data_IF_259456817002
#
_entry.id   IF_259456817002
#
_cell.length_a   1.000
_cell.length_b   1.000
_cell.length_c   1.000
_cell.angle_alpha   90.00
_cell.angle_beta   90.00
_cell.angle_gamma   90.00
#
_symmetry.space_group_name_H-M   'P 1'
#
loop_
_entity.id
_entity.type
_entity.pdbx_description
1 polymer ?
#
# COMPACT_ATOMS: atom_id res chain seq x y z
N UNK A 1 -13.79 9.92 44.75
CA UNK A 1 -14.47 9.49 44.35
C UNK A 1 -15.03 10.12 42.76
N UNK A 2 -14.36 9.43 41.52
CA UNK A 2 -14.23 9.84 40.17
C UNK A 2 -15.70 9.29 39.71
N UNK A 3 -16.85 10.20 39.19
CA UNK A 3 -18.03 9.48 39.05
C UNK A 3 -17.60 9.49 37.45
N UNK A 4 -17.97 8.34 36.58
CA UNK A 4 -18.67 7.75 35.30
C UNK A 4 -18.82 8.97 34.49
N UNK A 5 -18.09 9.37 33.63
CA UNK A 5 -18.88 10.09 32.32
C UNK A 5 -18.68 8.94 31.01
N UNK A 6 -19.97 7.93 31.35
CA UNK A 6 -20.27 7.24 30.42
C UNK A 6 -20.05 7.94 28.79
N UNK A 7 -18.56 7.43 28.13
CA UNK A 7 -18.75 7.89 26.77
C UNK A 7 -19.94 7.30 25.82
N UNK A 8 -21.09 7.95 25.38
CA UNK A 8 -21.46 7.79 24.49
C UNK A 8 -21.29 7.25 23.45
N UNK A 9 -21.77 6.15 22.83
CA UNK A 9 -21.19 5.14 22.13
C UNK A 9 -21.69 5.56 20.71
N UNK A 10 -23.15 6.37 20.61
CA UNK A 10 -23.71 6.97 19.62
C UNK A 10 -22.30 8.20 18.74
N UNK A 11 -21.66 8.58 19.22
CA UNK A 11 -20.66 9.61 19.02
C UNK A 11 -20.09 8.99 17.92
N UNK A 12 -19.42 7.69 18.35
CA UNK A 12 -18.15 7.03 17.40
C UNK A 12 -18.61 6.36 16.05
N UNK A 13 -20.17 5.99 16.20
CA UNK A 13 -20.50 5.54 14.83
C UNK A 13 -21.07 6.52 14.05
N UNK A 14 -21.40 7.35 14.37
CA UNK A 14 -21.64 9.14 13.62
C UNK A 14 -20.90 9.64 12.51
N UNK A 15 -19.26 9.81 13.56
CA UNK A 15 -18.28 10.32 12.59
C UNK A 15 -17.87 9.70 11.48
N UNK A 16 -17.94 8.29 11.54
CA UNK A 16 -17.68 7.21 10.70
C UNK A 16 -18.44 7.39 9.85
N UNK A 17 -19.37 7.32 9.65
CA UNK A 17 -20.36 7.85 8.30
C UNK A 17 -20.15 9.13 7.63
N UNK A 18 -20.52 9.74 8.35
CA UNK A 18 -19.89 11.34 7.97
C UNK A 18 -17.87 11.43 7.38
N UNK A 19 -17.34 10.71 8.07
CA UNK A 19 -15.88 10.89 7.28
C UNK A 19 -15.85 9.73 6.25
N UNK A 20 -16.14 8.77 6.21
CA UNK A 20 -17.03 7.43 5.00
C UNK A 20 -17.30 8.84 4.01
N UNK A 21 -18.30 9.24 3.49
CA UNK A 21 -19.19 10.05 3.22
C UNK A 21 -17.81 11.26 2.54
N UNK A 22 -16.88 11.82 2.65
CA UNK A 22 -16.44 13.09 2.65
C UNK A 22 -15.42 12.44 1.76
N UNK A 23 -14.60 11.66 2.60
CA UNK A 23 -13.52 10.32 1.95
C UNK A 23 -13.81 9.68 0.40
N UNK A 24 -14.80 8.99 0.31
CA UNK A 24 -15.52 8.90 -0.88
C UNK A 24 -15.80 10.00 -1.98
N UNK A 25 -16.18 10.95 -1.44
CA UNK A 25 -16.46 12.14 -2.32
C UNK A 25 -14.81 12.84 -2.96
N UNK A 26 -13.95 12.83 -2.27
CA UNK A 26 -12.38 13.43 -2.06
C UNK A 26 -11.93 12.35 -3.13
N UNK A 27 -11.94 11.10 -2.74
CA UNK A 27 -11.01 10.02 -3.27
C UNK A 27 -11.70 9.29 -4.75
N UNK A 28 -13.05 9.61 -4.97
CA UNK A 28 -13.29 9.42 -6.51
C UNK A 28 -12.72 10.19 -7.11
N UNK A 29 -12.95 11.94 -6.81
CA UNK A 29 -12.66 12.84 -7.44
C UNK A 29 -10.69 12.87 -7.61
N UNK A 30 -9.88 12.43 -6.84
CA UNK A 30 -8.64 12.57 -6.51
C UNK A 30 -7.90 11.34 -7.06
N UNK A 31 -8.60 10.10 -6.93
CA UNK A 31 -7.91 8.68 -7.41
C UNK A 31 -8.31 8.80 -8.78
N UNK A 32 -7.30 8.80 -9.79
CA UNK A 32 -7.93 8.40 -11.40
C UNK A 32 -6.43 7.27 -11.89
N UNK A 33 -7.80 6.28 -12.46
CA UNK A 33 -6.98 5.29 -13.53
C UNK A 33 -6.47 5.71 -14.89
N UNK A 34 -4.80 5.58 -15.28
CA UNK A 34 -4.27 6.24 -16.15
C UNK A 34 -5.19 4.60 -17.29
N UNK A 35 -5.28 5.93 -18.75
CA UNK A 35 -5.51 4.69 -19.60
C UNK A 35 -4.71 4.37 -20.46
N UNK A 36 -3.03 4.74 -20.08
CA UNK A 36 -2.30 4.52 -20.92
C UNK A 36 -2.03 2.84 -20.42
N UNK A 37 -0.87 2.16 -20.98
CA UNK A 37 -0.08 1.01 -20.81
C UNK A 37 0.44 0.58 -19.73
N UNK A 38 0.26 -0.55 -19.33
CA UNK A 38 1.26 -0.32 -18.14
C UNK A 38 2.76 -0.43 -18.59
N UNK A 39 3.21 -0.30 -19.69
CA UNK A 39 5.21 -0.21 -19.69
C UNK A 39 4.84 1.26 -19.89
N UNK A 40 4.44 2.31 -20.47
CA UNK A 40 4.35 3.60 -20.55
C UNK A 40 3.71 4.44 -19.38
N UNK A 41 3.01 3.87 -18.55
CA UNK A 41 2.90 3.96 -17.26
C UNK A 41 4.01 4.12 -16.38
N UNK A 42 5.30 3.19 -16.57
CA UNK A 42 6.41 3.15 -16.26
C UNK A 42 7.17 4.11 -16.40
N UNK A 43 7.27 4.24 -17.63
CA UNK A 43 8.29 5.24 -18.29
C UNK A 43 7.75 6.82 -17.66
N UNK A 44 6.02 7.01 -17.65
CA UNK A 44 6.28 8.30 -17.67
C UNK A 44 5.88 8.82 -16.44
N UNK A 45 5.70 7.66 -15.63
CA UNK A 45 4.84 8.11 -14.18
C UNK A 45 6.19 7.28 -12.54
N UNK A 46 7.11 5.94 -13.15
CA UNK A 46 7.91 5.42 -12.20
C UNK A 46 9.68 5.86 -12.92
N UNK A 47 9.70 7.03 -12.73
CA UNK A 47 11.13 7.53 -12.96
C UNK A 47 12.42 7.32 -12.38
N UNK A 48 13.70 6.44 -13.21
CA UNK A 48 14.35 5.72 -12.96
C UNK A 48 15.56 6.30 -13.19
N UNK A 49 16.83 6.70 -12.49
CA UNK A 49 18.11 7.24 -13.04
C UNK A 49 19.29 6.33 -13.78
N UNK A 50 18.66 4.83 -13.70
CA UNK A 50 19.52 3.89 -14.24
C UNK A 50 18.07 2.85 -14.75
N UNK A 51 19.01 2.04 -15.77
CA UNK A 51 17.97 1.09 -16.53
C UNK A 51 17.64 -0.25 -15.39
N UNK A 52 16.49 -0.91 -15.59
CA UNK A 52 16.07 -1.49 -14.55
C UNK A 52 17.10 -3.09 -14.74
N UNK A 53 17.31 -3.40 -13.85
CA UNK A 53 18.41 -4.83 -13.89
C UNK A 53 17.55 -5.81 -14.05
N UNK A 54 18.13 -7.29 -14.70
CA UNK A 54 17.46 -7.77 -15.04
C UNK A 54 16.83 -8.79 -14.06
N UNK A 55 15.79 -8.79 -14.42
CA UNK A 55 13.90 -9.60 -13.21
C UNK A 55 14.98 -11.13 -12.90
N UNK A 56 15.43 -11.34 -12.03
CA UNK A 56 15.65 -12.46 -11.51
C UNK A 56 14.39 -13.71 -12.05
N UNK A 57 14.67 -14.95 -12.03
CA UNK A 57 13.90 -15.84 -12.04
C UNK A 57 13.06 -16.28 -10.60
N UNK A 58 12.17 -15.84 -10.79
CA UNK A 58 11.37 -15.47 -9.40
C UNK A 58 10.42 -17.41 -9.22
N UNK A 59 10.43 -17.93 -10.59
CA UNK A 59 10.02 -19.34 -10.60
C UNK A 59 8.69 -19.29 -10.13
N UNK A 60 7.97 -20.37 -9.09
CA UNK A 60 7.27 -20.67 -8.85
C UNK A 60 6.53 -19.85 -7.38
N UNK A 61 7.65 -18.74 -6.95
CA UNK A 61 6.93 -18.42 -5.86
C UNK A 61 6.06 -17.51 -5.85
N UNK A 62 5.72 -16.64 -7.04
CA UNK A 62 5.08 -15.48 -7.25
C UNK A 62 3.87 -16.23 -7.89
N UNK A 63 3.91 -17.54 -8.46
CA UNK A 63 2.73 -18.33 -8.30
C UNK A 63 2.59 -18.91 -6.91
N UNK A 64 2.85 -19.30 -6.20
CA UNK A 64 2.36 -19.90 -4.41
C UNK A 64 1.66 -18.86 -4.01
N UNK A 65 1.59 -17.38 -4.66
CA UNK A 65 0.80 -16.76 -3.83
C UNK A 65 -0.89 -16.85 -4.07
N UNK A 66 -1.37 -17.40 -3.10
CA UNK A 66 -3.00 -17.75 -3.30
C UNK A 66 -3.96 -17.09 -3.95
N UNK A 67 -4.57 -17.54 -4.63
CA UNK A 67 -5.57 -15.95 -5.61
C UNK A 67 -6.99 -16.33 -4.93
N UNK A 68 -7.44 -17.48 -3.91
CA UNK A 68 -8.28 -17.40 -2.94
C UNK A 68 -8.12 -17.83 -1.78
N UNK A 69 -9.29 -17.88 -1.03
CA UNK A 69 -8.93 -18.10 0.44
C UNK A 69 -8.78 -16.98 1.37
N UNK A 70 -8.08 -17.09 2.36
CA UNK A 70 -8.04 -16.47 3.79
C UNK A 70 -7.12 -14.96 3.27
N UNK A 71 -7.44 -13.72 3.18
CA UNK A 71 -6.39 -12.61 2.60
C UNK A 71 -4.74 -12.61 3.74
N UNK A 72 -4.85 -13.18 4.65
CA UNK A 72 -3.76 -13.42 5.60
C UNK A 72 -2.37 -14.24 5.16
N UNK A 73 -3.19 -15.42 4.20
CA UNK A 73 -2.63 -16.48 3.57
C UNK A 73 -1.45 -16.00 2.31
N UNK A 74 -2.15 -14.26 2.34
CA UNK A 74 -1.16 -14.13 0.68
C UNK A 74 -0.09 -13.50 1.07
N UNK A 75 0.32 -12.83 2.55
CA UNK A 75 0.84 -11.80 2.88
C UNK A 75 2.36 -12.87 3.15
N UNK A 76 2.91 -13.89 3.55
CA UNK A 76 4.18 -14.66 3.88
C UNK A 76 4.74 -14.89 1.95
N UNK A 77 3.92 -15.64 1.50
CA UNK A 77 3.85 -15.90 -0.17
C UNK A 77 4.45 -14.44 -0.46
N UNK A 78 3.98 -14.05 -0.53
CA UNK A 78 4.28 -12.09 -1.31
C UNK A 78 5.29 -11.48 -0.22
N UNK A 79 5.53 -11.72 0.61
CA UNK A 79 7.26 -11.48 1.18
C UNK A 79 8.35 -12.05 0.47
N UNK A 80 8.31 -13.83 0.66
CA UNK A 80 9.02 -14.42 0.14
C UNK A 80 9.38 -13.98 -1.50
N UNK A 81 7.88 -13.60 -2.11
CA UNK A 81 8.49 -13.97 -3.90
C UNK A 81 8.87 -12.28 -4.14
N UNK A 82 8.70 -10.96 -3.47
CA UNK A 82 9.37 -9.65 -3.12
C UNK A 82 10.95 -9.50 -2.98
N UNK A 83 11.07 -10.57 -1.70
CA UNK A 83 12.39 -10.57 -1.36
C UNK A 83 13.38 -11.20 -2.93
N UNK A 84 12.83 -12.54 -3.13
CA UNK A 84 13.36 -12.67 -4.20
C UNK A 84 13.62 -12.14 -5.85
N UNK A 85 12.32 -11.13 -5.95
CA UNK A 85 12.97 -10.59 -7.01
C UNK A 85 14.05 -9.19 -6.44
N UNK A 86 14.26 -8.76 -5.15
CA UNK A 86 14.98 -7.83 -5.03
C UNK A 86 16.10 -8.11 -4.70
N UNK A 87 16.34 -9.61 -4.76
CA UNK A 87 17.96 -10.47 -4.74
C UNK A 87 19.28 -9.73 -5.77
N UNK A 88 18.31 -9.21 -6.76
CA UNK A 88 19.50 -9.29 -7.85
C UNK A 88 19.89 -7.42 -7.38
N UNK A 89 19.74 -7.00 -6.41
CA UNK A 89 19.81 -5.60 -6.32
C UNK A 89 21.31 -5.15 -5.32
N UNK A 90 21.97 -4.48 -5.53
CA UNK A 90 23.14 -4.10 -4.66
C UNK A 90 22.38 -4.19 -3.21
N UNK A 91 23.18 -5.02 -2.08
CA UNK A 91 23.18 -5.14 -1.02
C UNK A 91 22.42 -3.79 -0.22
N UNK A 92 23.21 -2.53 -0.68
CA UNK A 92 22.95 -1.01 -0.08
C UNK A 92 21.75 -0.43 -0.19
N UNK A 93 21.26 -0.59 -1.63
CA UNK A 93 19.61 -0.44 -2.14
C UNK A 93 18.66 -1.52 -1.96
N UNK A 94 18.93 -2.61 -1.75
CA UNK A 94 18.22 -3.60 -1.54
C UNK A 94 16.95 -3.59 -0.68
N UNK A 95 15.30 -3.39 -0.76
CA UNK A 95 14.61 -3.39 0.58
C UNK A 95 14.48 -4.59 0.78
N UNK A 96 14.09 -4.26 1.99
CA UNK A 96 13.25 -5.48 3.10
C UNK A 96 11.96 -5.52 2.97
N UNK A 97 11.36 -6.80 3.03
CA UNK A 97 9.72 -7.00 2.86
C UNK A 97 9.61 -7.59 4.12
N UNK A 98 8.22 -6.79 4.69
CA UNK A 98 8.09 -7.58 5.76
C UNK A 98 6.77 -7.77 5.95
N UNK A 99 5.63 -8.49 6.69
CA UNK A 99 4.39 -9.42 6.88
C UNK A 99 4.25 -8.27 8.07
N UNK A 100 3.26 -6.99 7.73
CA UNK A 100 2.30 -6.66 8.72
C UNK A 100 1.41 -6.93 9.16
N UNK A 101 0.89 -7.74 8.77
CA UNK A 101 -0.18 -9.09 9.43
C UNK A 101 -1.58 -8.24 9.93
N UNK A 102 -1.71 -6.73 9.04
CA UNK A 102 -3.14 -5.84 9.58
C UNK A 102 -2.39 -5.64 10.85
N UNK A 103 -1.05 -5.21 11.39
CA UNK A 103 -0.84 -4.60 12.49
C UNK A 103 -0.71 -2.86 12.88
N UNK A 104 -1.69 -2.08 13.68
CA UNK A 104 -1.76 -1.02 13.69
C UNK A 104 -0.36 -0.27 13.08
N UNK A 105 0.09 0.50 11.98
CA UNK A 105 0.81 1.28 12.63
C UNK A 105 0.75 3.11 12.92
N UNK A 106 0.98 2.99 14.17
CA UNK A 106 0.30 4.99 14.67
C UNK A 106 0.91 5.97 13.59
N UNK A 107 0.34 7.12 13.73
CA UNK A 107 0.54 8.26 12.64
C UNK A 107 1.98 9.01 12.95
N UNK A 108 2.42 9.36 11.72
CA UNK A 108 3.69 9.26 12.27
C UNK A 108 4.08 10.67 13.07
N UNK A 109 3.17 11.66 13.23
CA UNK A 109 3.22 12.80 14.39
C UNK A 109 2.69 12.48 15.69
N UNK A 110 3.21 11.74 16.91
CA UNK A 110 2.73 11.94 17.97
C UNK A 110 1.74 13.14 18.34
N UNK A 111 1.84 14.37 18.19
CA UNK A 111 0.94 15.41 18.49
C UNK A 111 -0.04 15.07 18.19
N UNK A 112 -0.41 14.67 16.87
CA UNK A 112 -1.88 14.41 16.09
C UNK A 112 -2.35 13.01 16.22
N UNK A 113 -1.64 11.54 16.66
CA UNK A 113 -2.45 10.51 16.67
C UNK A 113 -3.15 9.91 17.30
N UNK A 114 -3.59 10.89 18.45
CA UNK A 114 -4.90 10.69 18.73
C UNK A 114 -5.88 11.05 18.29
N UNK A 115 -6.13 12.09 17.45
CA UNK A 115 -6.83 12.61 15.92
C UNK A 115 -7.53 11.92 14.92
N UNK A 116 -6.24 10.96 14.90
CA UNK A 116 -5.85 10.13 13.08
C UNK A 116 -5.99 8.93 13.57
N UNK A 117 -7.02 7.70 12.93
CA UNK A 117 -6.97 6.60 13.12
C UNK A 117 -5.35 5.87 12.03
N UNK A 118 -4.92 4.87 13.41
CA UNK A 118 -3.73 4.09 12.67
C UNK A 118 -4.31 3.71 11.61
N UNK A 119 -3.32 3.11 10.81
CA UNK A 119 -3.11 2.31 9.52
C UNK A 119 -2.89 1.46 9.29
N UNK A 120 -3.85 0.25 8.94
CA UNK A 120 -3.57 -1.22 8.87
C UNK A 120 -3.25 -1.55 7.52
N UNK A 121 -1.94 -2.57 7.51
CA UNK A 121 -1.27 -2.54 6.48
C UNK A 121 -0.53 -4.31 6.48
N UNK A 122 -0.42 -4.32 5.02
CA UNK A 122 -0.41 -6.08 4.75
C UNK A 122 1.16 -6.45 4.47
N UNK A 123 1.80 -5.66 3.75
CA UNK A 123 2.94 -6.24 3.46
C UNK A 123 3.29 -4.92 2.91
N UNK A 124 4.80 -4.36 3.94
CA UNK A 124 5.58 -3.37 3.46
C UNK A 124 7.18 -3.40 2.86
N UNK A 125 8.17 -2.53 2.31
CA UNK A 125 9.29 -2.68 2.02
C UNK A 125 9.93 -1.88 2.92
N UNK A 126 10.66 -1.83 3.70
CA UNK A 126 11.60 -0.72 3.94
C UNK A 126 13.12 -0.16 3.74
N UNK A 127 13.42 0.97 4.05
CA UNK A 127 14.41 1.82 3.27
C UNK A 127 15.62 1.47 3.53
N UNK A 128 16.54 0.80 2.29
CA UNK A 128 17.73 0.02 2.98
C UNK A 128 18.56 0.71 3.69
N UNK A 129 19.02 2.06 3.55
CA UNK A 129 19.92 2.60 4.12
C UNK A 129 19.79 3.04 5.57
N UNK A 130 18.84 2.58 6.45
CA UNK A 130 18.08 3.10 7.68
C UNK A 130 18.57 2.10 8.03
N UNK A 131 18.49 2.39 9.52
CA UNK A 131 18.52 1.15 10.37
C UNK A 131 17.65 1.14 11.10
N UNK A 132 17.15 -0.27 11.33
CA UNK A 132 15.39 -0.30 11.79
C UNK A 132 15.52 -0.32 13.21
N UNK A 133 14.95 0.92 14.01
CA UNK A 133 14.90 0.99 15.41
C UNK A 133 13.52 0.80 16.27
N UNK A 134 13.74 -0.11 16.93
CA UNK A 134 12.12 -0.46 17.93
C UNK A 134 11.55 0.90 17.80
N UNK A 135 10.08 0.85 17.46
CA UNK A 135 9.75 0.12 17.23
C UNK A 135 9.59 -0.34 15.79
N UNK A 136 9.83 -1.11 15.05
CA UNK A 136 10.11 -1.73 13.99
C UNK A 136 9.30 -1.10 12.87
N UNK A 137 7.93 -0.95 13.14
CA UNK A 137 7.39 0.04 11.95
C UNK A 137 6.77 1.37 12.27
N UNK A 138 8.07 2.30 11.87
CA UNK A 138 7.75 4.11 11.80
C UNK A 138 7.51 4.22 10.14
N UNK A 139 6.68 4.92 10.10
CA UNK A 139 6.80 5.39 9.04
C UNK A 139 7.54 5.96 8.48
N UNK A 140 8.82 6.58 9.31
CA UNK A 140 10.20 6.71 8.26
C UNK A 140 10.65 6.21 8.08
N UNK A 141 10.78 4.54 8.25
CA UNK A 141 11.40 3.33 7.51
C UNK A 141 10.81 3.06 6.50
N UNK A 142 9.35 2.71 6.17
CA UNK A 142 8.42 2.63 5.17
C UNK A 142 8.94 3.16 3.76
N UNK A 143 9.24 2.43 2.68
CA UNK A 143 9.75 2.97 1.77
C UNK A 143 8.57 3.15 0.42
N UNK A 144 7.59 1.54 1.01
CA UNK A 144 7.17 1.03 -0.37
C UNK A 144 5.85 0.35 0.50
N UNK A 145 4.21 0.51 -0.10
CA UNK A 145 3.24 -0.48 1.28
C UNK A 145 2.52 -1.41 0.03
N UNK A 146 2.36 -2.92 0.51
CA UNK A 146 1.88 -3.66 -0.73
C UNK A 146 0.29 -3.91 0.21
N UNK A 147 -1.07 -3.12 -0.61
CA UNK A 147 -2.59 -3.95 0.05
C UNK A 147 -2.97 -4.82 -1.31
N UNK A 148 -3.42 -6.29 -0.24
CA UNK A 148 -3.32 -7.44 -0.81
C UNK A 148 -5.19 -7.39 -0.58
N UNK A 149 -6.03 -8.19 -1.74
CA UNK A 149 -7.28 -8.72 -1.31
C UNK A 149 -7.12 -9.98 -2.40
N UNK A 150 -7.78 -10.26 -1.95
CA UNK A 150 -7.71 -12.41 -2.16
C UNK A 150 -8.22 -12.46 -3.55
N UNK A 151 -9.15 -11.54 -4.12
CA UNK A 151 -10.07 -11.82 -5.89
C UNK A 151 -9.92 -10.56 -6.37
N UNK A 152 -9.92 -10.81 -8.12
CA UNK A 152 -10.16 -9.87 -8.97
C UNK A 152 -10.95 -8.64 -8.60
N UNK A 153 -12.15 -9.42 -8.34
CA UNK A 153 -13.52 -8.51 -8.02
C UNK A 153 -12.87 -7.21 -6.46
N UNK A 154 -12.21 -7.65 -5.74
CA UNK A 154 -12.06 -6.35 -4.64
C UNK A 154 -10.65 -5.25 -5.39
N UNK A 155 -10.63 -5.41 -6.68
CA UNK A 155 -9.97 -4.48 -7.39
C UNK A 155 -10.37 -2.98 -6.94
N UNK A 156 -10.23 -2.18 -6.12
CA UNK A 156 -10.79 -1.07 -5.75
C UNK A 156 -10.92 0.00 -7.11
N UNK A 157 -10.39 -0.23 -8.08
CA UNK A 157 -10.49 0.69 -9.07
C UNK A 157 -11.66 0.02 -9.85
N UNK A 158 -11.97 -1.30 -9.95
CA UNK A 158 -13.28 -1.79 -10.60
C UNK A 158 -15.03 -1.55 -10.34
N UNK A 159 -14.92 -0.98 -9.05
CA UNK A 159 -16.47 -1.07 -9.08
C UNK A 159 -16.54 -0.15 -7.43
N UNK A 160 -17.43 0.67 -7.21
CA UNK A 160 -17.71 2.00 -6.70
C UNK A 160 -18.64 1.61 -5.11
N UNK A 161 -18.39 0.49 -4.78
CA UNK A 161 -18.74 0.16 -3.41
C UNK A 161 -18.07 0.09 -1.65
N UNK A 162 -18.22 0.45 -0.20
CA UNK A 162 -17.71 0.68 0.70
C UNK A 162 -16.55 -0.07 0.76
N UNK A 163 -16.38 -1.34 0.68
CA UNK A 163 -15.56 -2.62 0.54
C UNK A 163 -14.22 -2.04 -0.09
N UNK A 164 -14.27 -1.40 -1.61
CA UNK A 164 -13.84 -0.84 -2.35
C UNK A 164 -12.96 0.39 -2.11
N UNK A 165 -14.09 1.15 -1.41
CA UNK A 165 -13.66 2.84 -0.79
C UNK A 165 -12.53 2.53 0.29
N UNK A 166 -12.83 1.82 1.20
CA UNK A 166 -12.22 1.96 1.86
C UNK A 166 -10.49 1.13 2.02
N UNK A 167 -10.35 0.16 1.06
CA UNK A 167 -9.09 0.04 0.64
C UNK A 167 -8.39 1.18 0.02
N UNK A 168 -9.14 2.05 -0.99
CA UNK A 168 -8.66 3.10 -1.11
C UNK A 168 -7.71 4.29 -0.42
N UNK A 169 -9.11 4.15 0.83
CA UNK A 169 -8.66 4.80 1.62
C UNK A 169 -7.13 4.79 2.50
N UNK A 170 -7.28 3.32 3.26
CA UNK A 170 -6.26 2.69 3.72
C UNK A 170 -5.07 3.14 2.87
N UNK A 171 -4.85 3.00 0.89
CA UNK A 171 -3.76 3.20 0.15
C UNK A 171 -3.45 4.59 0.40
N UNK A 172 -4.31 5.70 0.29
CA UNK A 172 -4.65 6.60 0.52
C UNK A 172 -4.31 7.41 1.87
N UNK A 173 -4.13 6.55 3.02
CA UNK A 173 -3.56 6.97 4.10
C UNK A 173 -1.96 6.11 4.56
N UNK A 174 -1.97 5.49 3.52
CA UNK A 174 -0.49 4.74 3.61
C UNK A 174 0.25 5.95 3.08
N UNK A 175 0.05 6.44 1.74
CA UNK A 175 0.66 7.65 1.11
C UNK A 175 0.48 8.65 1.59
N UNK A 176 0.10 9.29 2.30
CA UNK A 176 0.07 10.47 3.39
C UNK A 176 0.94 9.93 4.30
N UNK A 177 0.74 9.00 4.88
CA UNK A 177 2.04 8.86 6.18
C UNK A 177 3.54 8.70 5.58
N UNK A 178 3.84 7.91 4.68
CA UNK A 178 4.76 8.24 3.86
C UNK A 178 5.39 9.61 3.70
N UNK A 179 5.00 10.34 2.80
CA UNK A 179 4.92 11.61 2.42
C UNK A 179 5.56 12.56 3.67
N UNK A 180 4.25 12.91 4.61
CA UNK A 180 4.08 13.03 5.82
C UNK A 180 5.67 13.14 6.52
N UNK A 181 6.13 11.44 6.64
CA UNK A 181 7.37 11.08 7.61
C UNK A 181 8.78 11.54 7.23
N UNK A 182 8.82 11.52 5.92
CA UNK A 182 9.59 11.82 5.05
C UNK A 182 9.92 12.92 4.01
N UNK A 183 9.40 13.61 4.24
CA UNK A 183 9.13 15.07 3.28
C UNK A 183 9.30 14.54 1.68
N UNK A 184 8.66 13.56 1.28
CA UNK A 184 9.00 13.18 0.28
C UNK A 184 7.21 13.86 -0.63
N UNK A 185 7.69 14.43 -1.90
CA UNK A 185 6.56 15.00 -3.24
C UNK A 185 5.63 13.77 -3.69
N UNK A 186 6.00 12.80 -3.63
CA UNK A 186 4.70 11.54 -4.09
C UNK A 186 5.17 10.39 -3.24
N UNK A 187 4.39 9.51 -3.14
CA UNK A 187 4.70 8.09 -3.01
C UNK A 187 4.09 6.86 -3.65
N UNK A 188 4.50 5.78 -3.66
CA UNK A 188 4.47 4.53 -4.56
C UNK A 188 3.76 3.71 -3.59
N UNK A 189 2.60 3.09 -4.11
CA UNK A 189 2.14 1.90 -3.54
C UNK A 189 1.85 0.94 -4.19
N UNK A 190 1.23 -0.41 -3.92
CA UNK A 190 1.31 -1.65 -4.95
C UNK A 190 -0.03 -2.18 -4.13
N UNK A 191 -1.27 -2.01 -5.83
CA UNK A 191 -2.10 -2.93 -4.78
C UNK A 191 -2.06 -4.44 -5.71
N UNK A 192 -2.29 -5.89 -5.31
CA UNK A 192 -2.49 -6.71 -5.70
C UNK A 192 -4.16 -7.61 -5.41
N UNK A 193 -4.82 -7.71 -6.06
CA UNK A 193 -6.18 -8.20 -6.39
C UNK A 193 -6.49 -9.38 -7.11
N UNK A 194 -5.82 -10.50 -6.34
CA UNK A 194 -6.20 -12.07 -6.54
C UNK A 194 -4.84 -11.95 -7.70
N UNK A 195 -5.29 -12.11 -9.19
CA UNK A 195 -4.41 -12.29 -10.60
C UNK A 195 -3.31 -10.81 -10.77
N UNK A 196 -4.39 -9.71 -10.23
CA UNK A 196 -4.00 -8.88 -10.96
C UNK A 196 -3.13 -7.55 -10.08
N UNK A 197 -2.13 -6.72 -10.28
CA UNK A 197 -1.60 -5.83 -9.62
C UNK A 197 -2.02 -4.09 -10.18
N UNK A 198 -1.91 -3.52 -9.43
CA UNK A 198 -1.86 -1.65 -9.53
C UNK A 198 -0.84 -1.23 -9.19
N UNK A 199 -0.12 -0.02 -9.56
CA UNK A 199 0.52 0.87 -9.01
C UNK A 199 0.22 2.09 -8.72
N UNK A 200 -0.09 2.64 -7.81
CA UNK A 200 -0.43 3.88 -7.41
C UNK A 200 0.48 4.94 -7.41
N UNK A 201 0.42 6.14 -7.70
CA UNK A 201 1.33 7.19 -7.84
C UNK A 201 0.84 8.45 -6.88
N UNK A 202 0.81 8.23 -5.57
CA UNK A 202 0.35 9.69 -4.87
C UNK A 202 1.20 10.82 -4.62
N UNK A 203 0.26 12.12 -5.01
CA UNK A 203 0.87 13.17 -4.35
C UNK A 203 -0.13 14.33 -3.40
N UNK A 204 0.10 15.29 -3.35
CA UNK A 204 -0.66 16.34 -2.31
C UNK A 204 -1.85 16.28 -3.55
N UNK A 205 -1.88 16.04 -4.27
CA UNK A 205 -3.44 16.71 -5.35
C UNK A 205 -4.29 15.10 -5.24
N UNK A 206 -3.92 14.30 -5.13
CA UNK A 206 -4.43 12.95 -5.62
C UNK A 206 -3.44 11.59 -5.61
N UNK A 207 -4.13 10.70 -6.48
CA UNK A 207 -3.34 9.64 -7.46
C UNK A 207 -3.76 9.43 -8.45
N UNK A 208 -2.36 8.78 -9.25
CA UNK A 208 -2.75 7.98 -10.90
C UNK A 208 -2.82 6.51 -10.37
N UNK A 209 -3.45 5.43 -10.92
CA UNK A 209 -3.64 4.41 -10.69
C UNK A 209 -3.16 3.64 -12.13
N UNK A 210 -1.99 2.64 -12.46
CA UNK A 210 -1.59 2.10 -13.19
C UNK A 210 -2.82 1.30 -14.06
N UNK A 211 -2.97 1.01 -15.39
CA UNK A 211 -3.70 -0.52 -15.60
C UNK A 211 -3.74 -1.72 -14.76
N UNK A 212 -4.57 -2.43 -14.94
CA UNK A 212 -4.43 -3.61 -13.88
C UNK A 212 -3.14 -4.49 -15.14
N UNK A 213 -2.02 -4.78 -13.81
CA UNK A 213 -1.19 -6.10 -15.53
C UNK A 213 -1.09 -7.30 -13.90
N UNK A 214 -0.68 -8.44 -15.06
CA UNK A 214 -0.68 -9.73 -14.85
C UNK A 214 -0.15 -10.31 -13.95
N UNK A 215 0.50 -9.55 -12.96
CA UNK A 215 2.10 -9.48 -11.63
C UNK A 215 2.45 -10.85 -11.50
N UNK A 216 2.25 -12.35 -11.90
CA UNK A 216 2.41 -13.55 -11.76
C UNK A 216 3.42 -13.74 -13.16
N UNK A 217 2.24 -13.36 -14.42
CA UNK A 217 3.16 -13.24 -16.04
C UNK A 217 3.84 -12.40 -16.46
N UNK A 218 3.62 -11.31 -15.77
CA UNK A 218 4.94 -10.48 -16.16
C UNK A 218 5.74 -9.70 -14.55
N UNK A 219 6.53 -10.61 -13.79
CA UNK A 219 7.16 -10.18 -12.26
C UNK A 219 8.16 -8.45 -12.46
N UNK A 220 8.64 -8.75 -13.93
CA UNK A 220 9.88 -7.75 -14.16
C UNK A 220 9.02 -6.39 -13.94
N UNK A 221 7.71 -6.14 -13.82
CA UNK A 221 7.09 -4.96 -13.77
C UNK A 221 7.18 -4.54 -12.23
N UNK A 222 7.06 -5.85 -11.26
CA UNK A 222 7.42 -5.44 -9.73
C UNK A 222 8.76 -5.49 -9.54
N UNK A 223 9.88 -5.75 -10.21
CA UNK A 223 11.07 -5.99 -10.29
C UNK A 223 11.44 -4.15 -10.43
#
# INVERSE_FOLDING_TARGET
MFDNLDADPAHGKQSNAVDLQDWQQDIHNRIKQSCVAIDDFLVDMVPSDAPPTCCPRVGELLKAIPLRGKELEMYDPTVAALGQLAMSFPSAQRPTFHNCGHRPIKFPFESHDWELPPTMLDVIATIPSLPLIEPLFRWRHVALVFQLKPLNTDDPMSKETITHWKTLIELAQGARNIMLSQGRLYAFLVGIYGSVARIFRFDRAGAICSAPFKYKETPSILH
#
